data_IF_382708617450
#
_entry.id   IF_382708617450
#
_cell.length_a   1.000
_cell.length_b   1.000
_cell.length_c   1.000
_cell.angle_alpha   90.00
_cell.angle_beta   90.00
_cell.angle_gamma   90.00
#
_symmetry.space_group_name_H-M   'P 1'
#
loop_
_entity.id
_entity.type
_entity.pdbx_description
1 polymer ?
#
# COMPACT_ATOMS: atom_id res chain seq x y z
N UNK A 1 2.62 -35.23 48.67
CA UNK A 1 3.55 -34.77 49.35
C UNK A 1 4.39 -32.99 48.67
N UNK A 2 4.11 -32.25 48.33
CA UNK A 2 4.55 -31.35 47.05
C UNK A 2 4.90 -30.11 48.21
N UNK A 3 6.38 -29.65 47.94
CA UNK A 3 7.14 -28.97 48.51
C UNK A 3 6.82 -27.33 48.66
N UNK A 4 6.63 -26.77 49.96
CA UNK A 4 6.15 -25.72 50.11
C UNK A 4 6.73 -24.16 49.50
N UNK A 5 8.00 -24.53 48.94
CA UNK A 5 9.05 -23.39 48.18
C UNK A 5 8.58 -23.01 46.75
N UNK A 6 7.76 -23.81 46.04
CA UNK A 6 7.50 -23.02 44.58
C UNK A 6 6.03 -22.29 44.32
N UNK A 7 5.30 -22.10 45.78
CA UNK A 7 4.18 -20.81 46.21
C UNK A 7 4.82 -19.48 46.90
N UNK A 8 5.83 -19.52 46.88
CA UNK A 8 6.60 -17.79 47.49
C UNK A 8 6.87 -16.91 46.51
N UNK A 9 7.21 -17.11 45.10
CA UNK A 9 7.76 -16.83 43.91
C UNK A 9 7.04 -16.08 43.43
N UNK A 10 5.28 -16.61 43.26
CA UNK A 10 4.32 -15.89 42.46
C UNK A 10 3.89 -15.13 43.11
N UNK A 11 3.98 -14.17 44.61
CA UNK A 11 3.07 -13.16 45.10
C UNK A 11 4.02 -12.17 45.79
N UNK A 12 4.79 -11.31 44.92
CA UNK A 12 5.94 -10.45 45.45
C UNK A 12 5.94 -9.21 44.67
N UNK A 13 5.33 -9.16 43.58
CA UNK A 13 4.97 -7.94 42.53
C UNK A 13 3.83 -7.36 42.38
N UNK A 14 2.87 -7.02 43.66
CA UNK A 14 1.87 -6.31 43.55
C UNK A 14 1.76 -5.35 44.02
N UNK A 15 2.49 -3.77 44.44
CA UNK A 15 2.13 -3.17 45.46
C UNK A 15 3.54 -1.67 44.95
N UNK A 16 3.50 -1.53 43.47
CA UNK A 16 3.72 0.07 43.57
C UNK A 16 2.29 0.66 42.86
N UNK A 17 1.83 1.21 43.88
CA UNK A 17 0.76 2.07 43.76
C UNK A 17 1.50 3.43 42.86
N UNK A 18 1.97 3.63 41.69
CA UNK A 18 2.52 4.11 41.34
C UNK A 18 2.64 4.37 39.81
N UNK A 19 1.80 3.42 38.88
CA UNK A 19 1.68 3.48 38.12
C UNK A 19 0.60 4.60 37.56
N UNK A 20 0.97 6.01 37.65
CA UNK A 20 0.34 7.14 37.37
C UNK A 20 0.12 7.05 35.68
N UNK A 21 -0.56 6.60 35.51
CA UNK A 21 -1.09 6.92 33.52
C UNK A 21 -1.08 8.55 33.85
N UNK A 22 0.24 9.27 33.52
CA UNK A 22 -0.40 10.29 32.64
C UNK A 22 -0.95 10.14 31.91
N UNK A 23 -2.00 10.32 31.82
CA UNK A 23 -2.77 10.76 31.04
C UNK A 23 -2.40 12.02 30.04
N UNK A 24 -1.32 12.24 29.33
CA UNK A 24 -0.19 13.00 28.64
C UNK A 24 -1.88 13.34 27.81
N UNK A 25 -2.45 14.94 28.35
CA UNK A 25 -3.46 15.73 27.54
C UNK A 25 -2.81 16.16 26.35
N UNK A 26 -1.63 15.87 25.99
CA UNK A 26 -1.16 15.95 24.30
C UNK A 26 -2.37 16.26 23.68
N UNK A 27 -2.74 17.40 23.39
CA UNK A 27 -3.53 18.13 22.62
C UNK A 27 -3.55 17.27 21.41
N UNK A 28 -4.48 16.64 20.85
CA UNK A 28 -4.37 15.97 19.08
C UNK A 28 -4.17 16.73 18.58
N UNK A 29 -2.34 17.46 18.37
CA UNK A 29 -2.00 18.13 17.09
C UNK A 29 -2.50 17.08 16.09
N UNK A 30 -3.15 17.44 15.23
CA UNK A 30 -3.10 16.89 13.77
C UNK A 30 -2.45 16.78 13.05
N UNK A 31 -1.51 15.52 12.57
CA UNK A 31 -0.31 15.04 12.46
C UNK A 31 -0.75 15.56 10.69
N UNK A 32 0.13 16.03 10.12
CA UNK A 32 0.40 16.80 9.01
C UNK A 32 0.41 15.52 8.25
N UNK A 33 0.40 15.50 7.27
CA UNK A 33 0.83 14.06 5.94
C UNK A 33 2.46 14.53 5.84
N UNK A 34 3.45 14.00 6.40
CA UNK A 34 4.94 14.10 5.51
C UNK A 34 4.76 13.57 4.63
N UNK A 35 4.64 12.36 4.03
CA UNK A 35 5.20 11.27 2.99
C UNK A 35 4.02 10.31 2.30
N UNK A 36 3.65 10.19 1.37
CA UNK A 36 3.10 9.21 0.55
C UNK A 36 3.83 8.31 -0.20
N UNK A 37 3.56 7.02 0.45
CA UNK A 37 4.67 5.59 -0.82
C UNK A 37 3.12 5.16 -1.35
N UNK A 38 3.13 5.02 -2.59
CA UNK A 38 2.27 4.34 -3.46
C UNK A 38 2.73 2.95 -4.23
N UNK A 39 2.61 1.68 -3.82
CA UNK A 39 3.04 0.62 -4.42
C UNK A 39 1.31 0.28 -5.13
N UNK A 40 1.49 0.57 -6.62
CA UNK A 40 0.75 0.19 -7.51
C UNK A 40 1.41 -0.77 -8.33
N UNK A 41 0.40 -1.93 -8.75
CA UNK A 41 0.09 -2.81 -10.18
C UNK A 41 0.39 -1.96 -11.35
N UNK A 42 0.85 -2.27 -12.46
CA UNK A 42 0.42 -1.91 -13.54
C UNK A 42 -1.05 -2.62 -14.33
N UNK A 43 -1.43 -1.24 -15.02
CA UNK A 43 -3.04 -1.29 -15.48
C UNK A 43 -3.34 -2.58 -15.83
N UNK A 44 -4.61 -2.91 -16.87
CA UNK A 44 -4.58 -3.96 -17.44
C UNK A 44 -4.00 -3.93 -18.35
N UNK A 45 -3.48 -5.58 -18.76
CA UNK A 45 -3.12 -5.77 -20.36
C UNK A 45 -3.43 -6.91 -20.39
N UNK A 46 -3.22 -7.34 -22.37
CA UNK A 46 -3.56 -8.55 -22.71
C UNK A 46 -3.03 -9.74 -21.50
N UNK A 47 -3.30 -10.85 -21.97
CA UNK A 47 -2.28 -11.92 -21.27
C UNK A 47 -0.94 -12.04 -22.22
N UNK A 48 0.00 -12.90 -21.07
CA UNK A 48 1.44 -12.93 -21.46
C UNK A 48 1.72 -13.83 -22.85
N UNK A 49 0.54 -14.69 -23.18
CA UNK A 49 0.96 -15.23 -24.67
C UNK A 49 -0.62 -16.34 -24.05
N UNK A 50 -0.77 -17.55 -25.03
CA UNK A 50 -1.98 -17.89 -24.67
C UNK A 50 -1.64 -19.60 -24.96
N UNK A 51 -2.79 -20.43 -24.53
CA UNK A 51 -2.75 -22.25 -24.68
C UNK A 51 -2.52 -22.79 -26.16
N UNK A 52 -1.86 -23.84 -26.34
CA UNK A 52 -1.39 -24.10 -27.62
C UNK A 52 -2.94 -24.76 -28.25
N UNK A 53 -4.15 -25.06 -28.07
CA UNK A 53 -5.24 -25.14 -28.72
C UNK A 53 -6.24 -24.25 -28.62
N UNK A 54 -5.54 -22.88 -28.45
CA UNK A 54 -7.00 -21.68 -28.42
C UNK A 54 -6.90 -21.26 -30.07
N UNK A 55 -8.14 -21.16 -30.50
CA UNK A 55 -8.72 -20.92 -31.57
C UNK A 55 -8.56 -19.44 -32.12
N UNK A 56 -8.24 -18.98 -31.03
CA UNK A 56 -7.63 -17.38 -31.59
C UNK A 56 -6.17 -17.07 -30.99
N UNK A 57 -5.19 -17.51 -31.68
CA UNK A 57 -3.88 -17.39 -31.40
C UNK A 57 -3.05 -15.75 -31.71
N UNK A 58 -3.58 -15.52 -32.47
CA UNK A 58 -3.48 -14.12 -33.13
C UNK A 58 -4.55 -13.07 -33.50
N UNK A 59 -5.29 -13.17 -32.12
CA UNK A 59 -6.31 -12.16 -31.58
C UNK A 59 -5.75 -11.27 -31.88
N UNK A 60 -6.39 -10.44 -33.24
CA UNK A 60 -6.36 -8.80 -32.63
C UNK A 60 -7.09 -8.08 -31.80
N UNK A 61 -7.64 -8.74 -31.32
CA UNK A 61 -8.77 -7.77 -29.82
C UNK A 61 -6.84 -7.47 -29.17
N UNK A 62 -6.27 -7.85 -28.92
CA UNK A 62 -4.97 -7.23 -28.36
C UNK A 62 -4.12 -6.81 -29.09
N UNK A 63 -4.19 -5.15 -29.63
CA UNK A 63 -4.16 -4.10 -30.18
C UNK A 63 -2.53 -3.77 -29.97
N UNK A 64 -1.96 -3.77 -28.78
CA UNK A 64 -0.34 -3.63 -28.81
C UNK A 64 0.58 -4.89 -28.74
N UNK A 65 -0.22 -6.18 -28.64
CA UNK A 65 0.38 -7.67 -28.29
C UNK A 65 0.07 -8.23 -26.97
N UNK A 66 0.98 -9.20 -26.81
CA UNK A 66 0.19 -9.54 -25.50
C UNK A 66 1.26 -9.15 -24.67
N UNK A 67 1.04 -9.16 -23.67
CA UNK A 67 2.13 -8.66 -22.41
C UNK A 67 1.70 -7.09 -21.99
N UNK A 68 1.64 -6.42 -23.03
CA UNK A 68 1.04 -4.66 -22.79
C UNK A 68 0.24 -4.31 -22.20
N UNK A 69 0.04 -3.17 -22.02
CA UNK A 69 -1.16 -2.74 -21.81
C UNK A 69 -2.12 -2.31 -22.52
N UNK A 70 -3.36 -2.63 -22.65
CA UNK A 70 -4.82 -2.11 -22.97
C UNK A 70 -4.97 -0.68 -22.97
N UNK A 71 -5.48 -0.49 -24.07
CA UNK A 71 -5.66 1.19 -23.53
C UNK A 71 -6.96 1.04 -22.92
N UNK A 72 -7.51 0.23 -22.21
CA UNK A 72 -8.48 0.58 -20.91
C UNK A 72 -7.97 0.74 -19.26
N UNK A 73 -6.52 -0.12 -19.97
CA UNK A 73 -5.32 -0.39 -18.48
C UNK A 73 -5.02 0.95 -18.23
N UNK A 74 -4.22 1.92 -19.68
CA UNK A 74 -3.89 2.80 -19.63
C UNK A 74 -4.38 3.97 -18.90
N UNK A 75 -6.07 3.68 -19.05
CA UNK A 75 -6.94 4.78 -19.10
C UNK A 75 -7.51 4.75 -17.14
N UNK A 76 -7.76 3.33 -16.88
CA UNK A 76 -7.10 3.21 -15.32
C UNK A 76 -6.59 3.59 -14.39
N UNK A 77 -5.49 3.28 -15.25
CA UNK A 77 -4.11 4.04 -14.50
C UNK A 77 -3.97 6.08 -14.46
N UNK A 78 -4.66 6.35 -15.24
CA UNK A 78 -4.78 7.65 -15.31
C UNK A 78 -5.76 8.20 -15.11
N UNK A 79 -6.46 7.69 -14.24
CA UNK A 79 -7.99 7.77 -13.77
C UNK A 79 -7.39 7.69 -11.92
N UNK A 80 -6.24 6.54 -11.75
CA UNK A 80 -6.02 6.42 -10.31
C UNK A 80 -5.24 7.89 -10.10
N UNK A 81 -4.53 8.27 -11.08
CA UNK A 81 -3.55 9.52 -10.97
C UNK A 81 -4.61 10.64 -10.52
N UNK A 82 -5.37 10.81 -11.32
CA UNK A 82 -6.10 11.78 -11.38
C UNK A 82 -7.01 11.78 -10.01
N UNK A 83 -7.60 10.97 -8.97
CA UNK A 83 -7.74 10.62 -7.76
C UNK A 83 -7.21 10.82 -6.82
N UNK A 84 -5.75 10.57 -7.00
CA UNK A 84 -4.70 10.43 -5.86
C UNK A 84 -4.26 11.89 -5.86
N UNK A 85 -4.59 12.95 -7.30
CA UNK A 85 -4.59 14.07 -7.21
C UNK A 85 -5.50 14.87 -6.37
N UNK A 86 -6.43 14.67 -6.27
CA UNK A 86 -7.66 14.78 -5.99
C UNK A 86 -7.86 14.55 -4.39
N UNK A 87 -7.20 13.46 -4.28
CA UNK A 87 -7.12 13.17 -2.43
C UNK A 87 -6.20 13.44 -1.79
N UNK A 88 -4.98 14.14 -2.29
CA UNK A 88 -3.99 14.94 -1.31
C UNK A 88 -3.70 16.63 -2.48
N UNK A 89 -5.11 16.91 -2.58
CA UNK A 89 -4.87 18.13 -3.33
C UNK A 89 -4.09 19.44 -2.24
N UNK A 90 -4.44 18.89 -0.86
CA UNK A 90 -4.39 20.13 0.46
C UNK A 90 -2.62 19.64 0.75
N UNK A 91 -1.80 18.49 0.18
CA UNK A 91 -1.02 18.10 0.52
C UNK A 91 -0.14 18.07 -0.72
N UNK A 92 -0.02 18.07 -1.81
CA UNK A 92 0.32 18.41 -3.19
C UNK A 92 0.72 19.76 -3.55
N UNK A 93 1.45 20.35 -4.24
CA UNK A 93 1.36 21.53 -4.76
C UNK A 93 1.96 21.35 -6.46
N UNK A 94 1.75 22.10 -7.40
CA UNK A 94 2.44 22.36 -8.52
C UNK A 94 3.74 21.96 -9.15
N UNK A 95 4.20 21.78 -7.85
CA UNK A 95 5.97 21.68 -8.27
C UNK A 95 6.03 19.69 -8.64
N UNK A 96 6.08 19.42 -9.89
CA UNK A 96 6.78 18.60 -10.50
C UNK A 96 7.61 17.97 -9.76
N UNK A 97 8.87 18.00 -8.81
CA UNK A 97 9.70 17.50 -8.23
C UNK A 97 9.05 16.63 -6.83
N UNK A 98 7.95 17.17 -6.51
CA UNK A 98 7.23 16.46 -4.83
C UNK A 98 6.89 15.19 -5.13
N UNK A 99 6.55 14.57 -6.92
CA UNK A 99 6.59 13.17 -6.98
C UNK A 99 7.51 12.69 -7.87
N UNK A 100 8.21 11.61 -7.19
CA UNK A 100 8.59 10.60 -7.95
C UNK A 100 8.21 9.46 -7.72
N UNK A 101 8.59 8.80 -9.40
CA UNK A 101 7.69 7.92 -10.05
C UNK A 101 8.82 6.67 -10.13
N UNK A 102 8.98 5.48 -9.72
CA UNK A 102 9.82 4.67 -10.18
C UNK A 102 8.97 2.97 -11.19
N UNK A 103 9.14 2.82 -11.86
CA UNK A 103 9.19 1.72 -12.32
C UNK A 103 9.68 0.38 -12.66
N UNK A 104 9.16 -1.29 -13.24
CA UNK A 104 10.18 -1.66 -13.33
C UNK A 104 10.10 -2.06 -14.81
N UNK A 105 11.39 -2.43 -15.50
CA UNK A 105 12.05 -2.31 -16.75
C UNK A 105 10.60 -3.25 -17.68
N UNK A 106 9.58 -3.50 -17.15
CA UNK A 106 8.38 -3.86 -18.44
C UNK A 106 7.28 -2.84 -18.78
N UNK A 107 7.06 -3.02 -20.18
CA UNK A 107 6.39 -2.08 -20.85
C UNK A 107 4.92 -2.33 -20.34
N UNK A 108 4.64 -2.37 -19.27
CA UNK A 108 3.38 -2.34 -18.47
C UNK A 108 3.39 -1.70 -17.21
#
# INVERSE_FOLDING_TARGET
MVHPLMQAFCLLVVSSSHVCVDADQNEFVPRDLDVVIGLLRHGDRAPLGTFPTDLNPNSTYWKYGYGNLTDRGIETMRNVGKYLRERYQGFLTDDPEETQVRSSFSYR
#
